data_IF_539473200638
#
_entry.id   IF_539473200638
#
_cell.length_a   1.000
_cell.length_b   1.000
_cell.length_c   1.000
_cell.angle_alpha   90.00
_cell.angle_beta   90.00
_cell.angle_gamma   90.00
#
_symmetry.space_group_name_H-M   'P 1'
#
loop_
_entity.id
_entity.type
_entity.pdbx_description
1 polymer ?
#
# COMPACT_ATOMS: atom_id res chain seq x y z
N UNK A 1 -16.26 23.23 12.18
CA UNK A 1 -15.68 24.43 11.63
C UNK A 1 -15.28 23.30 10.29
N UNK A 2 -15.80 24.22 9.12
CA UNK A 2 -15.85 23.73 7.97
C UNK A 2 -14.60 23.42 7.47
N UNK A 3 -14.32 22.22 7.29
CA UNK A 3 -12.94 21.86 6.36
C UNK A 3 -12.68 22.28 5.28
N UNK A 4 -11.54 22.70 5.40
CA UNK A 4 -10.97 23.05 3.90
C UNK A 4 -10.72 22.50 2.24
N UNK A 5 -11.36 22.96 2.05
CA UNK A 5 -11.71 22.24 0.33
C UNK A 5 -10.09 21.27 0.34
N UNK A 6 -9.80 20.30 0.59
CA UNK A 6 -8.44 19.47 0.45
C UNK A 6 -8.17 19.50 -1.20
N UNK A 7 -6.87 19.84 -1.90
CA UNK A 7 -6.70 19.50 -3.42
C UNK A 7 -7.40 17.73 -3.29
N UNK A 8 -7.87 17.49 -4.69
CA UNK A 8 -8.48 16.01 -4.75
C UNK A 8 -6.72 15.00 -5.01
N UNK A 9 -5.50 15.81 -5.38
CA UNK A 9 -4.15 15.24 -5.22
C UNK A 9 -3.54 14.86 -3.85
N UNK A 10 -4.52 15.36 -2.83
CA UNK A 10 -4.00 15.66 -1.49
C UNK A 10 -5.04 14.65 -0.68
N UNK A 11 -6.20 14.23 -1.31
CA UNK A 11 -7.33 13.49 -0.50
C UNK A 11 -7.00 11.98 -0.24
N UNK A 12 -7.00 11.11 0.96
CA UNK A 12 -6.72 9.61 0.46
C UNK A 12 -7.59 8.79 -0.18
N UNK A 13 -6.92 7.78 -0.43
CA UNK A 13 -7.94 7.23 -1.39
C UNK A 13 -9.37 6.68 -1.22
N UNK A 14 -9.43 6.70 0.48
CA UNK A 14 -10.58 6.27 0.88
C UNK A 14 -11.81 7.21 1.27
N UNK A 15 -11.21 8.80 1.01
CA UNK A 15 -12.33 9.97 0.73
C UNK A 15 -12.72 10.41 -0.31
N UNK A 16 -12.02 9.84 -1.50
CA UNK A 16 -12.56 10.01 -3.27
C UNK A 16 -13.49 8.84 -3.68
N UNK A 17 -14.53 10.02 -4.19
CA UNK A 17 -15.43 9.64 -4.95
C UNK A 17 -14.84 8.65 -5.60
N UNK A 18 -15.62 7.44 -6.31
CA UNK A 18 -15.44 6.37 -7.21
C UNK A 18 -15.62 7.34 -8.87
N UNK A 19 -16.41 8.34 -9.55
CA UNK A 19 -16.02 8.99 -10.39
C UNK A 19 -15.01 9.88 -10.80
N UNK A 20 -14.51 9.95 -9.20
CA UNK A 20 -13.03 11.13 -9.07
C UNK A 20 -11.80 10.20 -9.31
N UNK A 21 -11.71 8.66 -9.27
CA UNK A 21 -10.81 8.16 -8.86
C UNK A 21 -9.79 7.89 -10.02
N UNK A 22 -9.94 7.85 -11.53
CA UNK A 22 -8.93 8.35 -12.62
C UNK A 22 -8.18 9.60 -12.03
N UNK A 23 -9.13 10.61 -12.06
CA UNK A 23 -8.19 12.10 -12.16
C UNK A 23 -7.62 12.17 -10.42
N UNK A 24 -8.19 11.37 -9.70
CA UNK A 24 -6.81 11.23 -8.47
C UNK A 24 -5.98 10.39 -9.13
N UNK A 25 -5.98 9.08 -9.78
CA UNK A 25 -4.57 8.19 -10.08
C UNK A 25 -3.72 9.64 -10.92
N UNK A 26 -4.36 9.95 -11.88
CA UNK A 26 -3.69 11.17 -12.94
C UNK A 26 -2.80 12.36 -12.45
N UNK A 27 -3.27 12.48 -11.17
CA UNK A 27 -2.64 13.87 -10.03
C UNK A 27 -1.33 13.04 -9.24
N UNK A 28 -1.22 11.73 -9.68
CA UNK A 28 -0.14 11.27 -8.37
C UNK A 28 1.31 11.35 -8.86
N UNK A 29 2.43 11.51 -7.88
CA UNK A 29 3.52 11.64 -8.26
C UNK A 29 4.05 10.13 -9.00
N UNK A 30 4.59 9.97 -10.61
CA UNK A 30 4.61 9.01 -10.61
C UNK A 30 6.58 8.92 -11.09
N UNK A 31 6.88 10.32 -10.41
CA UNK A 31 8.61 10.35 -10.58
C UNK A 31 9.39 9.32 -10.01
N UNK A 32 10.42 8.72 -10.37
CA UNK A 32 10.90 7.82 -9.76
C UNK A 32 11.33 7.84 -8.03
N UNK A 33 11.39 9.15 -7.82
CA UNK A 33 12.03 9.65 -6.48
C UNK A 33 10.08 9.79 -5.45
N UNK A 34 9.17 10.01 -6.12
CA UNK A 34 8.18 9.90 -5.60
C UNK A 34 7.37 8.48 -5.72
N UNK A 35 8.33 7.51 -6.27
CA UNK A 35 7.26 6.00 -6.23
C UNK A 35 8.24 5.62 -4.91
N UNK A 36 10.04 5.80 -4.84
CA UNK A 36 10.55 5.60 -3.46
C UNK A 36 9.95 6.16 -2.84
N UNK A 37 9.94 7.36 -2.37
CA UNK A 37 9.16 7.55 -1.20
C UNK A 37 7.95 6.85 -1.08
N UNK A 38 7.05 6.93 -2.04
CA UNK A 38 5.63 6.04 -1.17
C UNK A 38 6.39 4.90 -1.02
N UNK A 39 6.99 3.75 -1.80
CA UNK A 39 7.64 2.33 -0.86
C UNK A 39 7.96 2.48 0.49
N UNK A 40 8.71 3.63 0.58
CA UNK A 40 9.26 4.25 2.05
C UNK A 40 8.32 4.47 2.98
N UNK A 41 7.38 5.22 2.61
CA UNK A 41 6.34 5.61 3.47
C UNK A 41 5.26 4.45 3.85
N UNK A 42 5.42 3.30 3.17
CA UNK A 42 4.53 2.09 3.12
C UNK A 42 5.63 1.19 4.03
N UNK A 43 6.43 0.99 3.72
CA UNK A 43 7.52 0.18 4.83
C UNK A 43 7.60 0.72 6.14
N UNK A 44 7.78 1.91 6.81
CA UNK A 44 8.14 2.47 7.74
C UNK A 44 6.61 2.17 8.64
N UNK A 45 5.61 2.73 7.74
CA UNK A 45 4.18 2.33 8.45
C UNK A 45 4.00 1.03 8.86
N UNK A 46 4.24 -0.23 7.64
CA UNK A 46 4.15 -1.64 8.09
C UNK A 46 5.26 -1.90 9.52
N UNK A 47 6.14 -1.20 9.27
CA UNK A 47 7.39 -2.02 10.15
C UNK A 47 6.83 -1.17 11.78
N UNK A 48 5.93 0.30 11.93
CA UNK A 48 5.65 0.85 13.04
C UNK A 48 4.58 0.04 13.67
N UNK A 49 3.43 -0.54 12.76
CA UNK A 49 2.70 -1.04 13.32
C UNK A 49 2.76 -2.37 13.20
N UNK A 50 3.33 -3.21 13.29
CA UNK A 50 3.66 -4.44 13.35
C UNK A 50 4.63 -5.17 13.63
N UNK A 51 5.91 -4.75 13.69
CA UNK A 51 6.99 -5.06 13.84
C UNK A 51 7.63 -4.22 15.36
N UNK A 52 7.95 -2.91 14.97
CA UNK A 52 8.47 -1.94 16.19
C UNK A 52 7.12 -1.55 17.78
N UNK A 53 6.46 -2.62 17.73
CA UNK A 53 5.51 -2.61 18.73
C UNK A 53 6.21 -3.10 20.04
N UNK A 54 5.96 -2.43 21.54
CA UNK A 54 6.61 -2.80 22.98
C UNK A 54 6.41 -4.30 22.87
N UNK A 55 5.20 -4.97 23.05
CA UNK A 55 5.11 -6.52 22.57
C UNK A 55 4.43 -7.20 21.02
N UNK A 56 5.48 -6.87 20.69
CA UNK A 56 5.19 -7.56 19.06
C UNK A 56 4.69 -9.41 19.39
N UNK A 57 3.87 -9.24 18.33
CA UNK A 57 3.37 -10.84 17.75
C UNK A 57 3.93 -11.35 16.06
N UNK A 58 3.66 -12.19 16.22
CA UNK A 58 4.56 -13.20 15.05
C UNK A 58 3.56 -12.59 13.98
N UNK A 59 2.86 -11.61 14.02
CA UNK A 59 1.30 -11.34 12.70
C UNK A 59 2.07 -10.41 12.12
N UNK A 60 3.22 -9.58 12.46
CA UNK A 60 3.61 -9.35 11.28
C UNK A 60 5.08 -10.23 10.29
N UNK A 61 5.02 -10.86 10.79
CA UNK A 61 6.37 -12.14 9.97
C UNK A 61 5.42 -12.85 9.07
N UNK A 62 4.57 -13.31 9.85
CA UNK A 62 3.22 -14.27 8.96
C UNK A 62 2.53 -13.24 8.06
N UNK A 63 2.56 -12.30 7.89
CA UNK A 63 2.00 -11.78 6.66
C UNK A 63 3.32 -10.83 5.66
N UNK A 64 4.17 -11.68 5.95
CA UNK A 64 5.21 -11.26 4.83
C UNK A 64 5.64 -12.93 4.23
N UNK A 65 5.28 -13.63 5.42
CA UNK A 65 5.20 -14.87 4.71
C UNK A 65 4.09 -15.38 3.73
N UNK A 66 2.95 -14.82 4.34
CA UNK A 66 1.94 -15.04 3.01
C UNK A 66 1.95 -14.67 2.01
N UNK A 67 2.50 -12.83 2.02
CA UNK A 67 2.52 -12.40 0.24
C UNK A 67 3.82 -13.43 -0.26
N UNK A 68 4.66 -13.95 0.14
CA UNK A 68 5.94 -14.81 0.10
C UNK A 68 4.88 -16.17 -0.80
N UNK A 69 3.79 -16.69 0.29
CA UNK A 69 3.27 -18.01 -0.26
C UNK A 69 2.33 -17.73 -1.66
N UNK A 70 1.72 -16.61 -1.53
CA UNK A 70 0.57 -15.87 -2.97
C UNK A 70 2.12 -15.51 -4.07
N UNK A 71 2.63 -15.18 -3.88
CA UNK A 71 3.89 -14.65 -4.92
C UNK A 71 4.68 -15.83 -5.65
N UNK A 72 5.03 -16.79 -5.03
CA UNK A 72 5.31 -18.05 -4.88
C UNK A 72 4.38 -19.24 -6.24
N UNK A 73 3.04 -18.93 -5.31
CA UNK A 73 1.72 -19.43 -6.17
C UNK A 73 1.16 -19.17 -7.53
N UNK A 74 1.65 -17.72 -7.33
CA UNK A 74 1.10 -17.20 -8.98
C UNK A 74 2.51 -17.66 -9.81
N UNK A 75 3.48 -17.67 -9.40
CA UNK A 75 4.65 -17.60 -9.91
C UNK A 75 4.71 -19.15 -10.94
N UNK A 76 4.22 -20.23 -9.90
CA UNK A 76 4.19 -21.63 -10.04
C UNK A 76 2.99 -22.07 -10.64
N UNK A 77 2.13 -21.29 -10.92
CA UNK A 77 0.33 -21.22 -11.23
C UNK A 77 0.61 -22.06 -12.84
N UNK A 78 1.27 -21.46 -13.88
CA UNK A 78 1.37 -22.05 -14.76
C UNK A 78 1.91 -23.68 -14.98
N UNK A 79 2.89 -23.80 -13.87
CA UNK A 79 3.20 -25.33 -13.72
C UNK A 79 2.38 -25.82 -13.03
N UNK A 80 1.79 -26.39 -12.01
CA UNK A 80 0.52 -26.44 -11.74
C UNK A 80 -1.52 -26.12 -12.43
N UNK A 81 -0.90 -25.55 -13.26
CA UNK A 81 -2.71 -25.82 -14.42
C UNK A 81 -2.09 -26.81 -15.62
N UNK A 82 -1.37 -27.50 -15.73
CA UNK A 82 -1.50 -27.92 -16.75
C UNK A 82 -1.62 -29.89 -15.91
#
# INVERSE_FOLDING_TARGET
MADRPVPLKDTRLLDVKLGQVPSWIAMRDFTPSGLIGAVRRGYDRYLNKYINVKKGGIGGIAMVLFGYVVVSYVWNYEHLSK
#
